data_IF_831247885511
#
_entry.id   IF_831247885511
#
_cell.length_a   1.000
_cell.length_b   1.000
_cell.length_c   1.000
_cell.angle_alpha   90.00
_cell.angle_beta   90.00
_cell.angle_gamma   90.00
#
_symmetry.space_group_name_H-M   'P 1'
#
loop_
_entity.id
_entity.type
_entity.pdbx_description
1 polymer ?
#
# COMPACT_ATOMS: atom_id res chain seq x y z
N UNK A 1 -5.20 7.81 -35.11
CA UNK A 1 -5.01 9.28 -36.17
C UNK A 1 -6.62 9.82 -36.35
N UNK A 2 -7.45 8.81 -37.10
CA UNK A 2 -8.46 9.26 -37.53
C UNK A 2 -9.52 9.90 -36.64
N UNK A 3 -9.35 8.84 -35.16
CA UNK A 3 -10.39 10.00 -34.34
C UNK A 3 -10.16 11.18 -33.98
N UNK A 4 -8.37 11.46 -34.07
CA UNK A 4 -8.17 12.69 -33.07
C UNK A 4 -8.22 14.03 -33.87
N UNK A 5 -8.48 13.47 -35.43
CA UNK A 5 -8.58 14.61 -36.63
C UNK A 5 -10.01 14.41 -36.33
N UNK A 6 -10.94 13.78 -36.39
CA UNK A 6 -12.81 13.74 -36.20
C UNK A 6 -12.70 14.77 -34.98
N UNK A 7 -12.04 14.27 -33.84
CA UNK A 7 -12.28 14.88 -33.07
C UNK A 7 -12.01 16.96 -32.94
N UNK A 8 -10.89 16.95 -33.91
CA UNK A 8 -10.33 18.69 -34.02
C UNK A 8 -11.72 19.08 -34.98
N UNK A 9 -12.06 18.49 -35.64
CA UNK A 9 -12.79 18.62 -37.01
C UNK A 9 -14.41 19.02 -36.27
N UNK A 10 -14.50 18.30 -35.04
CA UNK A 10 -15.98 18.65 -33.85
C UNK A 10 -16.01 20.34 -33.41
N UNK A 11 -14.43 20.01 -33.02
CA UNK A 11 -14.47 21.25 -32.59
C UNK A 11 -14.37 22.39 -33.62
N UNK A 12 -14.22 22.60 -34.66
CA UNK A 12 -14.17 23.52 -36.00
C UNK A 12 -15.94 23.80 -35.86
N UNK A 13 -16.77 22.53 -36.20
CA UNK A 13 -17.97 22.96 -36.07
C UNK A 13 -18.47 23.34 -35.49
N UNK A 14 -17.97 23.01 -33.93
CA UNK A 14 -18.48 24.08 -32.72
C UNK A 14 -18.30 25.34 -32.44
N UNK A 15 -17.58 25.41 -33.64
CA UNK A 15 -17.35 27.15 -33.48
C UNK A 15 -17.65 27.78 -34.65
N UNK A 16 -17.83 27.10 -35.85
CA UNK A 16 -18.61 27.61 -36.82
C UNK A 16 -19.15 28.91 -36.34
N UNK A 17 -19.18 29.72 -37.27
CA UNK A 17 -19.79 31.51 -37.35
C UNK A 17 -21.01 31.46 -38.10
N UNK A 18 -22.07 32.23 -37.57
CA UNK A 18 -23.14 32.22 -38.37
C UNK A 18 -23.53 33.04 -39.78
N UNK A 19 -23.81 32.21 -40.94
CA UNK A 19 -23.45 32.83 -42.14
C UNK A 19 -22.64 32.38 -42.72
N UNK A 20 -22.62 32.76 -43.84
CA UNK A 20 -21.22 32.06 -45.00
C UNK A 20 -20.12 32.85 -44.92
N UNK A 21 -19.33 31.54 -44.48
CA UNK A 21 -17.39 32.09 -43.93
C UNK A 21 -16.81 30.84 -44.93
N UNK A 22 -15.51 30.40 -44.42
CA UNK A 22 -14.39 29.71 -44.52
C UNK A 22 -14.91 28.18 -44.53
N UNK A 23 -15.79 27.87 -43.26
CA UNK A 23 -16.35 26.86 -42.72
C UNK A 23 -17.43 26.39 -44.17
N UNK A 24 -17.90 27.08 -44.33
CA UNK A 24 -19.01 26.83 -45.27
C UNK A 24 -18.61 26.60 -47.03
N UNK A 25 -17.50 27.40 -47.23
CA UNK A 25 -16.50 27.13 -48.19
C UNK A 25 -15.85 26.12 -48.43
N UNK A 26 -15.07 25.73 -47.27
CA UNK A 26 -14.50 24.40 -47.24
C UNK A 26 -14.92 23.16 -47.28
N UNK A 27 -16.33 23.36 -46.95
CA UNK A 27 -17.48 22.07 -46.70
C UNK A 27 -17.77 21.97 -48.41
N UNK A 28 -18.15 22.83 -48.54
CA UNK A 28 -19.05 23.25 -50.16
C UNK A 28 -17.39 22.61 -51.05
N UNK A 29 -16.07 22.94 -51.52
CA UNK A 29 -15.38 22.66 -51.90
C UNK A 29 -15.05 21.14 -51.93
N UNK A 30 -14.96 20.40 -50.22
CA UNK A 30 -14.85 19.32 -50.18
C UNK A 30 -15.76 18.21 -49.93
N UNK A 31 -16.75 18.54 -50.50
CA UNK A 31 -18.11 17.70 -50.57
C UNK A 31 -17.76 17.45 -52.04
N UNK A 32 -17.22 18.12 -53.22
CA UNK A 32 -17.03 18.27 -54.49
C UNK A 32 -15.43 17.08 -55.25
N UNK A 33 -14.58 17.21 -53.74
CA UNK A 33 -13.39 16.56 -53.75
C UNK A 33 -12.65 16.72 -52.44
N UNK A 34 -12.36 15.68 -51.93
CA UNK A 34 -11.42 15.63 -50.81
C UNK A 34 -9.36 16.12 -50.98
N UNK A 35 -9.91 16.08 -52.65
CA UNK A 35 -8.11 17.23 -52.81
C UNK A 35 -8.75 18.30 -54.11
N UNK A 36 -9.01 19.43 -53.86
CA UNK A 36 -9.83 20.33 -54.56
C UNK A 36 -9.23 20.39 -55.71
N UNK A 37 -9.14 20.89 -56.99
CA UNK A 37 -8.52 21.63 -58.19
C UNK A 37 -8.59 22.62 -58.26
N UNK A 38 -8.00 23.91 -58.79
CA UNK A 38 -8.15 24.74 -59.34
C UNK A 38 -9.41 24.92 -59.56
N UNK A 39 -10.10 24.58 -60.91
CA UNK A 39 -11.18 24.79 -60.90
C UNK A 39 -12.16 24.67 -60.11
N UNK A 40 -12.21 23.50 -59.03
CA UNK A 40 -13.14 23.28 -57.78
C UNK A 40 -13.33 24.44 -57.06
N UNK A 41 -12.13 25.52 -56.91
CA UNK A 41 -11.67 26.36 -56.30
C UNK A 41 -12.49 27.78 -56.84
N UNK A 42 -12.50 27.55 -58.63
CA UNK A 42 -13.19 28.82 -59.06
C UNK A 42 -14.77 28.82 -58.90
N UNK A 43 -15.09 27.15 -59.16
CA UNK A 43 -16.72 27.10 -59.19
C UNK A 43 -17.28 27.20 -57.45
N UNK A 44 -16.58 27.00 -56.39
CA UNK A 44 -16.81 27.36 -55.49
C UNK A 44 -16.84 28.75 -54.64
N UNK A 45 -16.06 29.29 -55.71
CA UNK A 45 -16.02 30.81 -54.91
C UNK A 45 -17.16 31.52 -55.72
N UNK A 46 -17.45 31.75 -57.09
CA UNK A 46 -18.38 31.80 -57.81
C UNK A 46 -19.70 31.82 -57.08
N UNK A 47 -20.21 30.55 -56.73
CA UNK A 47 -21.30 30.05 -55.70
C UNK A 47 -20.87 30.50 -54.58
N UNK A 48 -19.91 30.91 -54.07
CA UNK A 48 -20.06 31.67 -52.39
C UNK A 48 -19.90 33.20 -52.22
N UNK A 49 -19.93 33.72 -54.10
CA UNK A 49 -20.65 35.14 -54.06
C UNK A 49 -21.96 35.54 -54.12
N UNK A 50 -22.65 34.46 -54.46
CA UNK A 50 -23.80 34.54 -55.19
C UNK A 50 -24.61 33.90 -53.26
N UNK A 51 -24.03 33.46 -52.59
CA UNK A 51 -24.38 33.36 -50.94
C UNK A 51 -24.21 34.70 -50.13
N UNK A 52 -22.93 35.10 -50.11
CA UNK A 52 -22.67 36.08 -49.55
C UNK A 52 -21.92 37.21 -50.59
N UNK A 53 -22.42 38.43 -50.65
CA UNK A 53 -21.93 39.18 -51.33
C UNK A 53 -20.78 40.12 -50.94
N UNK A 54 -20.14 40.34 -49.73
CA UNK A 54 -18.98 40.42 -49.21
C UNK A 54 -17.73 39.28 -49.07
N UNK A 55 -18.32 38.39 -49.78
CA UNK A 55 -17.52 36.81 -49.97
C UNK A 55 -16.02 37.49 -51.10
N UNK A 56 -15.22 37.76 -50.68
CA UNK A 56 -13.78 37.85 -51.62
C UNK A 56 -12.67 37.50 -50.75
N UNK A 57 -11.52 37.60 -51.68
CA UNK A 57 -10.50 36.60 -51.35
C UNK A 57 -10.19 36.90 -49.75
N UNK A 58 -10.02 38.31 -49.20
CA UNK A 58 -9.69 38.66 -47.94
C UNK A 58 -10.68 38.45 -46.76
N UNK A 59 -11.60 38.29 -47.08
CA UNK A 59 -12.99 37.93 -46.03
C UNK A 59 -12.78 36.52 -45.76
N UNK A 60 -12.20 35.39 -46.87
CA UNK A 60 -12.11 34.06 -46.58
C UNK A 60 -10.48 33.27 -46.31
N UNK A 61 -9.57 34.82 -46.08
CA UNK A 61 -8.16 34.59 -45.46
C UNK A 61 -9.14 34.74 -43.77
N UNK A 62 -9.13 35.88 -43.64
CA UNK A 62 -9.55 36.07 -42.36
C UNK A 62 -10.27 35.10 -41.49
N UNK A 63 -11.18 34.67 -42.48
CA UNK A 63 -12.27 33.46 -41.84
C UNK A 63 -11.15 32.24 -41.30
N UNK A 64 -10.33 31.95 -42.91
CA UNK A 64 -9.38 31.19 -42.00
C UNK A 64 -8.65 30.90 -41.08
N UNK A 65 -8.20 32.25 -40.91
CA UNK A 65 -7.02 32.83 -39.90
C UNK A 65 -7.81 32.48 -38.49
N UNK A 66 -9.03 32.98 -38.42
CA UNK A 66 -9.71 32.00 -37.04
C UNK A 66 -10.18 31.20 -36.55
N UNK A 67 -10.73 30.39 -37.73
CA UNK A 67 -10.29 28.69 -38.06
C UNK A 67 -9.09 27.79 -37.31
N UNK A 68 -8.09 28.85 -37.83
CA UNK A 68 -6.89 28.28 -37.55
C UNK A 68 -6.10 28.37 -36.00
N UNK A 69 -6.51 29.54 -35.78
CA UNK A 69 -6.74 30.32 -33.91
C UNK A 69 -7.63 28.89 -33.12
N UNK A 70 -8.21 29.15 -33.78
CA UNK A 70 -9.62 27.87 -32.80
C UNK A 70 -8.98 26.27 -32.68
N UNK A 71 -8.24 26.11 -34.04
CA UNK A 71 -7.44 24.90 -33.77
C UNK A 71 -6.64 24.19 -33.08
N UNK A 72 -5.86 25.26 -33.01
CA UNK A 72 -4.33 26.26 -31.94
C UNK A 72 -4.92 25.66 -30.45
N UNK A 73 -5.50 27.08 -30.57
CA UNK A 73 -6.42 26.83 -28.79
C UNK A 73 -6.75 25.20 -28.62
N UNK A 74 -7.63 24.56 -29.30
CA UNK A 74 -8.27 23.59 -28.76
C UNK A 74 -7.25 22.51 -28.74
N UNK A 75 -6.10 22.44 -29.77
CA UNK A 75 -4.74 21.72 -29.45
C UNK A 75 -4.07 22.06 -28.42
N UNK A 76 -3.94 23.52 -27.89
CA UNK A 76 -2.84 23.73 -26.61
C UNK A 76 -4.01 23.39 -25.33
N UNK A 77 -5.01 23.21 -25.27
CA UNK A 77 -6.04 22.97 -24.43
C UNK A 77 -6.12 21.65 -24.01
N UNK A 78 -6.05 20.40 -25.20
CA UNK A 78 -5.85 19.13 -24.70
C UNK A 78 -4.21 18.94 -24.65
N UNK A 79 -3.45 19.28 -25.26
CA UNK A 79 -1.84 18.69 -24.44
C UNK A 79 -1.95 19.10 -22.81
N UNK A 80 -2.50 20.50 -22.51
CA UNK A 80 -2.48 20.91 -21.18
C UNK A 80 -3.24 20.39 -20.45
N UNK A 81 -4.38 20.10 -20.79
CA UNK A 81 -5.34 18.85 -19.91
C UNK A 81 -4.57 17.80 -19.89
N UNK A 82 -3.54 16.68 -20.64
CA UNK A 82 -3.28 16.02 -20.83
C UNK A 82 -1.89 16.00 -19.59
N UNK A 83 -1.27 16.90 -19.85
CA UNK A 83 0.35 17.02 -19.09
C UNK A 83 -0.21 17.33 -17.28
N UNK A 84 -0.89 17.74 -17.47
CA UNK A 84 -2.17 17.99 -16.21
C UNK A 84 -2.77 16.61 -15.44
N UNK A 85 -3.23 15.95 -16.50
CA UNK A 85 -3.36 14.55 -15.86
C UNK A 85 -2.41 13.94 -15.54
N UNK A 86 -1.45 13.80 -16.72
CA UNK A 86 0.40 13.23 -15.85
C UNK A 86 0.51 13.75 -15.03
N UNK A 87 0.82 14.78 -14.53
CA UNK A 87 1.19 15.46 -13.58
C UNK A 87 0.61 14.93 -11.98
N UNK A 88 -0.88 14.71 -12.25
CA UNK A 88 -1.72 14.31 -11.29
C UNK A 88 -1.58 12.67 -11.00
N UNK A 89 -1.34 12.07 -12.01
CA UNK A 89 -1.05 10.91 -11.87
C UNK A 89 0.18 10.43 -10.96
N UNK A 90 1.22 11.21 -11.63
CA UNK A 90 2.75 10.89 -10.76
C UNK A 90 3.02 11.54 -9.69
N UNK A 91 2.11 12.56 -9.25
CA UNK A 91 1.91 12.82 -7.72
C UNK A 91 1.26 11.75 -7.20
N UNK A 92 -0.10 10.96 -7.42
CA UNK A 92 -1.28 10.18 -6.95
C UNK A 92 0.12 9.12 -6.74
N UNK A 93 1.04 8.54 -7.71
CA UNK A 93 2.01 7.16 -7.86
C UNK A 93 2.64 7.72 -6.37
N UNK A 94 3.34 8.73 -6.58
CA UNK A 94 4.66 9.41 -5.55
C UNK A 94 4.06 9.17 -4.65
N UNK A 95 2.79 9.38 -4.17
CA UNK A 95 1.77 9.11 -2.53
C UNK A 95 1.77 7.97 -2.55
N UNK A 96 1.16 7.24 -2.78
CA UNK A 96 1.05 6.42 -2.39
C UNK A 96 2.61 5.08 -2.04
N UNK A 97 3.43 4.89 -3.16
CA UNK A 97 4.85 4.64 -2.43
C UNK A 97 5.44 5.18 -1.85
N UNK A 98 5.40 6.07 -1.19
CA UNK A 98 5.55 6.88 -0.05
C UNK A 98 4.98 6.21 1.19
N UNK A 99 3.19 6.15 0.99
CA UNK A 99 2.72 5.61 2.26
C UNK A 99 2.68 4.49 2.41
N UNK A 100 3.39 3.48 1.24
CA UNK A 100 3.42 2.12 1.66
C UNK A 100 4.73 1.49 1.63
N UNK A 101 5.64 2.32 1.57
CA UNK A 101 7.39 2.43 1.92
C UNK A 101 7.17 2.99 3.85
N UNK A 102 6.64 3.93 4.25
CA UNK A 102 6.46 3.70 5.49
C UNK A 102 5.29 2.95 5.91
N UNK A 103 4.49 2.42 5.49
CA UNK A 103 3.99 1.23 6.42
C UNK A 103 4.87 0.02 6.63
N UNK A 104 5.67 -0.24 5.53
CA UNK A 104 6.56 -1.27 5.55
C UNK A 104 7.73 -1.39 6.35
N UNK A 105 8.11 -0.34 6.53
CA UNK A 105 9.09 0.24 7.53
C UNK A 105 8.44 0.15 8.93
N UNK A 106 7.21 0.54 9.44
CA UNK A 106 6.78 0.70 10.57
C UNK A 106 6.71 -0.95 10.82
N UNK A 107 6.19 -1.77 10.13
CA UNK A 107 6.09 -3.10 10.39
C UNK A 107 7.28 -3.89 10.17
N UNK A 108 8.45 -3.51 9.45
CA UNK A 108 9.94 -4.09 10.12
C UNK A 108 10.37 -3.48 11.63
N UNK A 109 9.58 -2.33 12.12
CA UNK A 109 10.32 -1.98 13.13
C UNK A 109 9.47 -3.02 14.11
N UNK A 110 8.20 -3.17 14.16
CA UNK A 110 7.24 -3.94 14.82
C UNK A 110 8.06 -5.14 15.14
N UNK A 111 8.15 -6.20 13.96
CA UNK A 111 9.05 -7.39 13.63
C UNK A 111 10.12 -7.26 14.36
N UNK A 112 10.86 -6.48 14.38
CA UNK A 112 12.23 -6.37 14.89
C UNK A 112 12.28 -6.58 16.13
N UNK A 113 11.04 -5.75 16.84
CA UNK A 113 11.00 -5.53 18.41
C UNK A 113 10.43 -7.05 19.28
N UNK A 114 8.92 -7.37 18.52
CA UNK A 114 8.69 -8.79 18.40
C UNK A 114 9.67 -10.07 18.33
N UNK A 115 10.55 -9.98 17.47
CA UNK A 115 11.60 -11.41 17.39
C UNK A 115 12.93 -10.47 18.91
N UNK A 116 12.94 -9.81 18.98
CA UNK A 116 13.51 -9.50 20.67
C UNK A 116 13.00 -9.78 21.73
N UNK A 117 11.65 -9.47 21.67
CA UNK A 117 11.08 -10.17 22.87
C UNK A 117 10.66 -11.80 22.94
N UNK A 118 10.66 -12.25 21.64
CA UNK A 118 10.71 -13.73 21.88
C UNK A 118 12.07 -14.06 22.51
N UNK A 119 12.82 -13.77 21.82
CA UNK A 119 14.30 -13.98 22.49
C UNK A 119 14.86 -13.78 23.81
N UNK A 120 14.26 -12.83 24.40
CA UNK A 120 14.04 -12.93 25.83
C UNK A 120 13.42 -13.15 26.60
N UNK A 121 11.80 -14.28 26.23
CA UNK A 121 10.72 -14.96 26.28
C UNK A 121 11.62 -16.07 26.86
N UNK A 122 12.31 -16.51 25.63
CA UNK A 122 13.08 -17.72 25.55
C UNK A 122 14.12 -18.28 26.56
N UNK A 123 14.98 -17.06 26.77
CA UNK A 123 15.76 -17.41 27.96
C UNK A 123 15.41 -16.99 29.48
N UNK A 124 14.30 -16.49 29.44
CA UNK A 124 13.69 -16.51 31.16
C UNK A 124 13.42 -18.33 31.07
N UNK A 125 12.56 -18.65 29.99
CA UNK A 125 11.60 -20.03 29.79
C UNK A 125 12.99 -21.14 30.21
N UNK A 126 14.31 -21.23 29.81
CA UNK A 126 15.77 -21.40 29.74
C UNK A 126 15.96 -21.88 31.36
N UNK A 127 16.22 -20.64 32.13
CA UNK A 127 16.41 -20.00 33.32
C UNK A 127 15.45 -20.35 34.00
N UNK A 128 14.35 -20.61 33.93
CA UNK A 128 13.21 -21.21 34.79
C UNK A 128 13.30 -22.64 35.09
N UNK A 129 12.92 -23.12 33.93
CA UNK A 129 13.75 -24.66 33.52
C UNK A 129 14.65 -25.17 34.54
N UNK A 130 15.88 -24.46 34.52
CA UNK A 130 17.04 -24.67 35.32
C UNK A 130 17.53 -24.91 36.40
N UNK A 131 15.92 -24.15 36.79
CA UNK A 131 15.57 -23.57 38.49
C UNK A 131 14.90 -24.59 38.39
N UNK A 132 13.83 -25.01 38.07
CA UNK A 132 12.76 -26.33 38.47
C UNK A 132 13.71 -27.38 38.65
N UNK A 133 14.52 -27.87 37.34
CA UNK A 133 15.37 -29.13 37.25
C UNK A 133 16.14 -28.83 39.20
N UNK A 134 16.81 -27.83 39.05
CA UNK A 134 17.60 -27.62 40.62
C UNK A 134 16.69 -27.55 42.00
N UNK A 135 15.57 -28.33 41.69
CA UNK A 135 14.93 -28.18 43.02
C UNK A 135 14.94 -29.30 44.09
N UNK A 136 14.77 -30.48 43.35
CA UNK A 136 15.09 -31.86 43.99
C UNK A 136 16.29 -31.93 45.06
N UNK A 137 17.40 -31.26 44.45
CA UNK A 137 18.99 -31.28 45.12
C UNK A 137 18.78 -30.46 46.06
N UNK A 138 18.33 -29.53 46.08
CA UNK A 138 17.87 -28.46 47.31
C UNK A 138 17.51 -28.79 48.74
N UNK A 139 16.37 -29.91 48.19
CA UNK A 139 15.93 -30.66 49.19
C UNK A 139 16.56 -32.10 49.08
N UNK A 140 17.01 -32.48 48.79
CA UNK A 140 17.60 -33.78 49.44
C UNK A 140 18.59 -33.85 50.65
N UNK A 141 19.28 -33.20 50.41
CA UNK A 141 20.04 -33.56 51.63
C UNK A 141 19.54 -32.76 52.95
N UNK A 142 18.33 -32.02 53.06
CA UNK A 142 17.61 -31.65 54.00
C UNK A 142 16.39 -32.79 54.40
N UNK A 143 16.25 -33.90 53.55
CA UNK A 143 14.93 -34.98 53.26
C UNK A 143 16.31 -36.27 53.96
N UNK A 144 17.66 -36.11 53.77
CA UNK A 144 18.69 -37.57 53.98
C UNK A 144 18.78 -36.89 55.71
N UNK A 145 18.87 -35.32 56.02
CA UNK A 145 19.34 -35.25 57.57
C UNK A 145 17.76 -35.57 58.48
N UNK A 146 16.54 -34.99 58.00
CA UNK A 146 15.48 -35.43 58.89
C UNK A 146 15.46 -36.91 58.61
N UNK A 147 15.42 -37.71 57.86
CA UNK A 147 15.01 -39.39 57.76
C UNK A 147 16.35 -39.47 58.76
N UNK A 148 17.85 -39.04 59.02
CA UNK A 148 18.96 -39.64 60.06
C UNK A 148 18.45 -39.15 61.48
N UNK A 149 17.83 -38.25 61.56
CA UNK A 149 17.56 -37.90 62.94
C UNK A 149 15.91 -38.61 63.59
N UNK A 150 14.97 -39.25 62.43
CA UNK A 150 14.25 -39.85 62.56
C UNK A 150 14.99 -41.35 63.29
N UNK A 151 15.34 -41.54 62.53
CA UNK A 151 16.16 -43.03 62.90
C UNK A 151 16.98 -43.16 64.22
N UNK A 152 18.03 -41.68 64.05
CA UNK A 152 18.61 -42.31 66.01
C UNK A 152 17.63 -41.85 67.01
N UNK A 153 16.05 -41.02 66.66
CA UNK A 153 15.23 -41.01 67.61
C UNK A 153 14.68 -42.20 67.80
N UNK A 154 14.20 -42.83 66.61
CA UNK A 154 13.72 -44.59 66.77
C UNK A 154 14.13 -45.96 67.52
N UNK A 155 15.96 -45.43 67.29
CA UNK A 155 16.59 -46.23 67.79
C UNK A 155 17.45 -46.18 69.37
N UNK A 156 17.01 -44.59 70.00
CA UNK A 156 17.74 -44.28 71.59
C UNK A 156 16.04 -44.79 72.07
N UNK A 157 14.73 -44.48 71.31
CA UNK A 157 13.53 -44.77 72.14
C UNK A 157 13.75 -46.40 72.29
N UNK A 158 14.00 -47.42 71.48
CA UNK A 158 14.17 -48.92 71.64
C UNK A 158 15.52 -49.28 72.79
N UNK A 159 16.54 -48.83 72.22
CA UNK A 159 17.88 -48.57 73.62
C UNK A 159 16.98 -48.57 75.27
N UNK A 160 16.17 -47.73 75.35
CA UNK A 160 15.67 -47.22 76.38
C UNK A 160 14.24 -47.97 76.74
N UNK A 161 13.99 -48.39 76.05
CA UNK A 161 13.05 -49.62 76.15
C UNK A 161 13.36 -50.95 76.46
N UNK A 162 14.08 -51.46 75.60
CA UNK A 162 15.54 -52.64 76.37
C UNK A 162 15.65 -52.62 77.63
N UNK A 163 16.52 -51.20 78.05
CA UNK A 163 17.29 -51.01 79.40
C UNK A 163 15.79 -51.25 80.38
N UNK A 164 14.59 -50.77 80.08
CA UNK A 164 13.69 -50.51 80.71
C UNK A 164 12.94 -52.02 81.39
N UNK A 165 13.03 -53.03 80.22
CA UNK A 165 12.60 -54.38 80.08
C UNK A 165 13.74 -55.34 80.99
N UNK A 166 14.92 -54.88 80.51
CA UNK A 166 15.85 -55.37 81.79
C UNK A 166 16.03 -55.33 82.82
N UNK A 167 15.92 -53.95 83.93
CA UNK A 167 15.49 -53.64 84.92
C UNK A 167 13.87 -54.22 85.36
N UNK A 168 13.37 -54.35 84.53
CA UNK A 168 12.02 -54.84 85.27
C UNK A 168 11.92 -56.26 85.28
N UNK A 169 12.69 -57.11 84.32
CA UNK A 169 13.23 -58.97 84.57
C UNK A 169 13.52 -58.66 85.55
N UNK A 170 15.28 -58.04 85.66
CA UNK A 170 16.10 -58.30 87.14
C UNK A 170 15.08 -58.41 88.20
N UNK A 171 13.88 -57.14 88.69
CA UNK A 171 13.37 -57.07 89.74
C UNK A 171 12.54 -58.36 89.68
N UNK A 172 11.75 -58.71 89.22
CA UNK A 172 10.64 -59.73 88.96
C UNK A 172 11.72 -61.10 89.50
N UNK A 173 12.83 -61.04 89.12
CA UNK A 173 13.60 -62.34 89.58
C UNK A 173 14.42 -62.39 90.62
N UNK A 174 15.47 -61.36 91.28
CA UNK A 174 16.42 -60.90 92.42
C UNK A 174 15.55 -60.15 93.33
N UNK A 175 14.41 -59.37 93.01
CA UNK A 175 13.41 -59.12 94.45
C UNK A 175 12.29 -59.69 94.96
N UNK A 176 12.18 -60.78 94.64
CA UNK A 176 11.49 -61.87 95.26
C UNK A 176 11.52 -62.34 97.13
#
# INVERSE_FOLDING_TARGET
MEDLRNRFRKILEEKNQPGFDFYEFSQMLLRTSTNPSVEHFKTAYEGAKLLNSNCNQQFLLESAAFYKTELQKAFEATVSAGEQKKNALTNEKAKEQQQLNTEANTIEQQLAKLKQEIANLEKIQTEKLAALNGIDSKFTDKFAEIEQKIQATVTAKEGVASEISLIENGIKQYIS
#
